data_IF_041289431369
#
_entry.id   IF_041289431369
#
_cell.length_a   1.000
_cell.length_b   1.000
_cell.length_c   1.000
_cell.angle_alpha   90.00
_cell.angle_beta   90.00
_cell.angle_gamma   90.00
#
_symmetry.space_group_name_H-M   'P 1'
#
loop_
_entity.id
_entity.type
_entity.pdbx_description
1 polymer ?
#
# COMPACT_ATOMS: atom_id res chain seq x y z
N UNK A 1 -10.63 23.89 -17.57
CA UNK A 1 -10.63 22.81 -16.18
C UNK A 1 -10.45 23.68 -14.84
N UNK A 2 -11.83 23.60 -14.20
CA UNK A 2 -11.55 24.82 -12.83
C UNK A 2 -10.62 24.17 -12.01
N UNK A 3 -10.04 24.86 -10.96
CA UNK A 3 -9.43 24.63 -10.04
C UNK A 3 -10.71 23.82 -9.11
N UNK A 4 -10.25 22.42 -8.82
CA UNK A 4 -11.17 21.50 -8.23
C UNK A 4 -9.90 20.85 -7.14
N UNK A 5 -9.84 21.71 -6.20
CA UNK A 5 -8.82 20.96 -5.42
C UNK A 5 -10.14 22.04 -3.78
N UNK A 6 -9.64 21.18 -2.63
CA UNK A 6 -9.82 21.68 -1.73
C UNK A 6 -8.71 22.92 -1.10
N UNK A 7 -9.20 24.09 -0.76
CA UNK A 7 -8.44 24.55 -0.21
C UNK A 7 -7.79 24.33 1.14
N UNK A 8 -6.41 24.55 1.42
CA UNK A 8 -5.77 23.96 2.29
C UNK A 8 -5.95 24.61 3.47
N UNK A 9 -6.35 23.94 3.99
CA UNK A 9 -6.90 24.94 5.59
C UNK A 9 -5.89 24.10 6.58
N UNK A 10 -4.82 23.32 6.15
CA UNK A 10 -3.98 22.79 7.69
C UNK A 10 -2.97 24.10 8.09
N UNK A 11 -2.82 23.99 9.48
CA UNK A 11 -1.31 25.14 9.80
C UNK A 11 0.01 25.13 9.24
N UNK A 12 0.61 25.91 9.07
CA UNK A 12 1.89 25.64 8.65
C UNK A 12 2.91 24.68 9.70
N UNK A 13 3.65 24.21 9.34
CA UNK A 13 4.68 23.29 10.09
C UNK A 13 5.23 23.80 11.40
N UNK A 14 5.64 24.00 12.67
CA UNK A 14 5.78 24.25 13.74
C UNK A 14 6.77 23.06 14.01
N UNK A 15 8.02 23.48 14.28
CA UNK A 15 9.22 22.13 14.81
C UNK A 15 8.91 21.70 15.96
N UNK A 16 8.84 20.56 16.41
CA UNK A 16 8.41 19.97 17.50
C UNK A 16 9.28 20.58 18.94
N UNK A 17 9.44 22.00 19.34
CA UNK A 17 9.93 22.34 20.38
C UNK A 17 9.39 21.79 21.91
N UNK A 18 9.67 21.32 22.64
CA UNK A 18 9.24 21.33 24.31
C UNK A 18 8.88 22.03 24.69
N UNK A 19 7.01 22.90 24.53
CA UNK A 19 6.25 23.49 25.35
C UNK A 19 5.34 24.55 24.60
N UNK A 20 4.32 24.54 23.83
CA UNK A 20 3.68 25.04 24.41
C UNK A 20 2.14 24.73 23.50
N UNK A 21 1.87 24.34 25.14
CA UNK A 21 0.05 24.16 25.69
C UNK A 21 -0.70 25.65 24.61
N UNK A 22 -0.58 25.36 23.49
CA UNK A 22 -1.83 26.24 22.99
C UNK A 22 -2.92 25.88 22.48
N UNK A 23 -3.86 27.24 23.66
CA UNK A 23 -5.05 26.60 24.08
C UNK A 23 -6.16 26.23 23.05
N UNK A 24 -6.71 25.05 23.29
CA UNK A 24 -8.21 24.59 23.04
C UNK A 24 -9.03 25.26 22.44
N UNK A 25 -9.19 25.79 20.89
CA UNK A 25 -10.45 25.90 20.54
C UNK A 25 -10.80 24.74 19.58
N UNK A 26 -12.16 24.77 20.05
CA UNK A 26 -12.66 23.58 19.55
C UNK A 26 -11.97 22.56 18.06
N UNK A 27 -11.35 21.48 18.89
CA UNK A 27 -10.19 21.28 17.80
C UNK A 27 -11.20 20.10 16.63
N UNK A 28 -11.49 20.22 15.40
CA UNK A 28 -11.74 19.07 14.36
C UNK A 28 -10.62 18.10 15.20
N UNK A 29 -11.34 16.91 14.75
CA UNK A 29 -10.59 15.98 14.39
C UNK A 29 -8.86 15.41 13.95
N UNK A 30 -9.26 16.56 12.89
CA UNK A 30 -7.96 16.39 11.91
C UNK A 30 -6.73 17.54 12.67
N UNK A 31 -6.97 18.59 13.17
CA UNK A 31 -6.14 18.90 13.99
C UNK A 31 -5.49 18.67 15.35
N UNK A 32 -6.20 17.87 15.80
CA UNK A 32 -6.33 16.96 16.69
C UNK A 32 -5.24 16.02 16.25
N UNK A 33 -5.51 15.22 14.99
CA UNK A 33 -4.28 14.52 14.70
C UNK A 33 -2.89 15.45 13.84
N UNK A 34 -3.04 16.56 13.71
CA UNK A 34 -1.59 17.15 13.52
C UNK A 34 -1.00 17.56 14.41
N UNK A 35 -1.49 17.44 15.92
CA UNK A 35 -0.90 18.07 17.13
C UNK A 35 -0.12 16.84 17.54
N UNK A 36 -0.50 15.56 17.21
CA UNK A 36 0.01 14.34 17.83
C UNK A 36 1.99 14.26 17.47
N UNK A 37 2.64 13.56 18.78
CA UNK A 37 3.69 13.64 18.33
C UNK A 37 3.84 11.96 17.25
N UNK A 38 4.86 12.45 16.12
CA UNK A 38 5.38 11.15 15.64
C UNK A 38 5.01 9.68 15.93
N UNK A 39 5.49 9.76 16.96
CA UNK A 39 5.32 8.10 17.61
C UNK A 39 3.98 7.55 17.85
N UNK A 40 2.81 8.29 18.29
CA UNK A 40 2.19 7.71 18.22
C UNK A 40 0.95 7.73 16.90
N UNK A 41 1.22 8.65 16.02
CA UNK A 41 0.43 9.58 15.10
C UNK A 41 1.28 8.28 13.74
N UNK A 42 2.39 7.70 13.75
CA UNK A 42 2.79 6.69 13.04
C UNK A 42 1.97 5.56 13.09
N UNK A 43 2.07 5.06 14.50
CA UNK A 43 1.23 4.06 14.89
C UNK A 43 -0.13 3.95 14.35
N UNK A 44 -0.81 4.58 14.44
CA UNK A 44 -2.09 5.04 14.11
C UNK A 44 -2.76 4.54 12.58
N UNK A 45 -2.06 5.64 11.97
CA UNK A 45 -1.48 5.60 10.57
C UNK A 45 -1.12 4.12 9.97
N UNK A 46 -0.49 3.70 10.73
CA UNK A 46 0.11 1.95 10.55
C UNK A 46 -1.12 1.40 10.73
N UNK A 47 -2.51 1.24 11.78
CA UNK A 47 -3.14 0.65 12.13
C UNK A 47 -3.92 0.72 11.11
N UNK A 48 -4.50 2.19 10.65
CA UNK A 48 -5.59 2.16 9.66
C UNK A 48 -5.16 1.89 8.67
N UNK A 49 -3.71 1.64 8.05
CA UNK A 49 -3.17 1.23 6.70
C UNK A 49 -3.35 -0.35 6.80
N UNK A 50 -3.58 -1.00 7.63
CA UNK A 50 -3.38 -2.76 8.03
C UNK A 50 -4.77 -2.81 7.60
N UNK A 51 -5.90 -1.67 8.47
CA UNK A 51 -7.42 -2.39 7.84
C UNK A 51 -7.50 -2.13 6.59
N UNK A 52 -7.26 -1.32 5.92
CA UNK A 52 -7.28 -1.25 4.40
C UNK A 52 -7.12 -1.91 3.95
N UNK A 53 -5.50 -2.31 4.12
CA UNK A 53 -4.70 -3.62 3.51
C UNK A 53 -6.20 -4.89 3.26
N UNK A 54 -6.61 -5.34 4.49
CA UNK A 54 -7.55 -6.34 4.56
C UNK A 54 -8.67 -5.92 3.75
N UNK A 55 -9.58 -4.81 3.63
CA UNK A 55 -10.42 -4.65 3.10
C UNK A 55 -10.42 -5.00 1.27
N UNK A 56 -8.91 -4.31 1.52
CA UNK A 56 -8.20 -4.44 0.00
C UNK A 56 -7.89 -5.65 -0.79
N UNK A 57 -7.78 -6.46 0.29
CA UNK A 57 -7.34 -8.15 -0.10
C UNK A 57 -8.54 -8.70 -0.71
N UNK A 58 -9.15 -8.14 0.89
CA UNK A 58 -10.81 -9.49 0.70
C UNK A 58 -11.71 -8.23 -0.70
N UNK A 59 -11.21 -7.34 -1.29
CA UNK A 59 -11.99 -7.29 -2.10
C UNK A 59 -11.65 -7.44 -3.64
N UNK A 60 -10.25 -7.33 -3.79
CA UNK A 60 -9.11 -7.92 -4.98
C UNK A 60 -9.14 -9.26 -5.18
N UNK A 61 -8.91 -9.63 -4.13
CA UNK A 61 -8.77 -11.61 -4.28
C UNK A 61 -9.35 -12.52 -3.66
N UNK A 62 -10.31 -12.04 -2.35
CA UNK A 62 -11.11 -12.53 -2.03
C UNK A 62 -12.32 -13.25 -2.64
N UNK A 63 -13.10 -12.06 -2.70
CA UNK A 63 -14.18 -12.10 -3.91
C UNK A 63 -14.21 -12.20 -5.06
N UNK A 64 -12.85 -11.96 -5.63
CA UNK A 64 -12.78 -11.89 -7.03
C UNK A 64 -12.78 -13.43 -7.11
N UNK A 65 -12.39 -14.61 -6.58
CA UNK A 65 -12.35 -16.11 -6.64
C UNK A 65 -11.19 -16.10 -7.07
N UNK A 66 -10.35 -15.54 -6.60
CA UNK A 66 -8.49 -15.71 -7.16
C UNK A 66 -8.37 -15.77 -8.51
N UNK A 67 -9.54 -14.93 -9.53
CA UNK A 67 -9.37 -14.68 -11.23
C UNK A 67 -8.90 -13.44 -11.24
N UNK A 68 -7.79 -13.06 -11.91
CA UNK A 68 -6.68 -12.12 -12.65
C UNK A 68 -7.17 -11.53 -13.77
N UNK A 69 -7.91 -10.50 -13.87
CA UNK A 69 -8.55 -10.07 -15.14
C UNK A 69 -7.63 -9.16 -15.82
N UNK A 70 -7.19 -8.27 -14.73
CA UNK A 70 -6.06 -6.89 -14.90
C UNK A 70 -4.75 -7.45 -14.09
N UNK A 71 -3.83 -7.55 -14.92
CA UNK A 71 -2.48 -7.86 -13.98
C UNK A 71 -1.33 -7.00 -13.77
N UNK A 72 -1.80 -6.00 -13.97
CA UNK A 72 -1.11 -4.81 -14.25
C UNK A 72 -1.25 -3.83 -12.23
N UNK A 73 -0.19 -3.01 -12.48
CA UNK A 73 0.27 -2.93 -10.95
C UNK A 73 -0.91 -1.36 -10.84
N UNK A 74 -1.08 -0.77 -11.78
CA UNK A 74 -2.19 0.44 -11.87
C UNK A 74 -3.36 0.25 -11.07
N UNK A 75 -3.97 -0.92 -12.16
CA UNK A 75 -5.17 -0.83 -11.54
C UNK A 75 -5.72 -2.51 -11.46
N UNK A 76 -4.91 -3.45 -11.35
CA UNK A 76 -4.84 -4.83 -10.90
C UNK A 76 -4.03 -5.50 -9.70
N UNK A 77 -4.43 -6.47 -10.20
CA UNK A 77 -4.44 -7.15 -8.68
C UNK A 77 -2.64 -7.11 -8.33
N UNK A 78 -1.84 -6.96 -9.00
CA UNK A 78 -0.51 -6.95 -9.28
C UNK A 78 0.08 -5.45 -8.01
N UNK A 79 -0.86 -4.47 -7.83
CA UNK A 79 -0.93 -2.87 -6.87
C UNK A 79 -1.20 -3.82 -5.24
N UNK A 80 -2.28 -5.24 -5.43
CA UNK A 80 -2.69 -5.41 -3.80
C UNK A 80 -1.21 -6.06 -3.56
N UNK A 81 -0.72 -6.92 -4.80
CA UNK A 81 0.21 -7.99 -4.52
C UNK A 81 1.61 -6.78 -3.52
N UNK A 82 2.23 -5.87 -4.73
CA UNK A 82 2.85 -4.67 -3.96
C UNK A 82 2.66 -3.97 -2.35
N UNK A 83 1.24 -3.75 -2.47
CA UNK A 83 0.80 -3.62 -0.69
C UNK A 83 1.27 -3.93 -0.17
N UNK A 84 0.75 -5.79 0.06
CA UNK A 84 1.48 -7.21 0.42
C UNK A 84 2.69 -6.87 1.04
N UNK A 85 3.51 -6.55 -0.05
CA UNK A 85 4.86 -7.05 -0.15
C UNK A 85 5.86 -5.43 0.77
N UNK A 86 4.98 -4.42 0.56
CA UNK A 86 4.88 -3.22 1.17
C UNK A 86 4.76 -3.44 3.06
N UNK A 87 3.27 -4.01 3.05
CA UNK A 87 2.92 -4.66 4.40
C UNK A 87 5.03 -5.07 5.27
N UNK A 88 5.06 -6.88 4.53
CA UNK A 88 5.51 -7.50 5.20
C UNK A 88 7.11 -6.52 5.24
N UNK A 89 8.00 -5.67 4.50
CA UNK A 89 8.66 -4.77 4.76
C UNK A 89 7.94 -4.07 5.84
N UNK A 90 7.14 -3.97 6.44
CA UNK A 90 7.31 -3.20 7.56
C UNK A 90 6.57 -3.69 8.93
N UNK A 91 6.42 -4.90 8.70
CA UNK A 91 5.72 -5.71 9.50
C UNK A 91 6.54 -7.33 9.87
N UNK A 92 7.20 -7.55 9.25
CA UNK A 92 7.92 -8.71 8.62
C UNK A 92 7.17 -10.05 8.62
N UNK A 93 5.72 -9.91 8.28
CA UNK A 93 4.77 -11.25 8.17
C UNK A 93 4.72 -11.67 7.12
N UNK A 94 5.20 -12.76 7.56
CA UNK A 94 5.44 -14.16 6.40
C UNK A 94 3.98 -14.71 5.67
N UNK A 95 2.86 -14.23 6.31
CA UNK A 95 1.88 -14.43 5.21
C UNK A 95 1.79 -13.64 4.35
N UNK A 96 1.88 -12.03 4.69
CA UNK A 96 1.40 -11.74 3.63
C UNK A 96 2.68 -11.89 2.29
N UNK A 97 3.87 -12.39 2.72
CA UNK A 97 4.60 -12.59 1.64
C UNK A 97 4.37 -13.75 1.07
N UNK A 98 3.34 -14.89 1.14
CA UNK A 98 3.13 -15.86 0.57
C UNK A 98 1.96 -15.24 -0.20
N UNK A 99 1.13 -14.71 0.20
CA UNK A 99 0.07 -14.16 -0.48
C UNK A 99 0.41 -13.34 -1.86
N UNK A 100 1.25 -12.12 -1.65
CA UNK A 100 1.84 -12.25 -2.31
C UNK A 100 2.48 -12.96 -3.27
N UNK A 101 3.10 -13.46 -3.21
CA UNK A 101 3.71 -14.80 -4.16
C UNK A 101 3.13 -15.48 -4.84
N UNK A 102 1.48 -15.77 -4.26
CA UNK A 102 0.11 -16.31 -4.70
C UNK A 102 -0.09 -15.35 -5.84
N UNK A 103 -0.50 -14.57 -5.27
CA UNK A 103 -1.23 -13.13 -6.34
C UNK A 103 0.08 -13.09 -7.77
N UNK A 104 1.04 -13.07 -7.26
CA UNK A 104 2.06 -12.52 -8.38
C UNK A 104 2.32 -13.97 -9.41
N UNK A 105 2.10 -14.70 -9.32
CA UNK A 105 2.19 -16.81 -9.84
C UNK A 105 0.41 -16.31 -10.98
N UNK A 106 -0.56 -16.00 -10.43
CA UNK A 106 -1.82 -15.70 -11.08
C UNK A 106 -1.82 -14.49 -12.22
N UNK A 107 -0.74 -13.74 -11.47
CA UNK A 107 -0.75 -12.06 -12.67
C UNK A 107 0.37 -12.56 -13.94
N UNK A 108 1.38 -13.55 -13.31
CA UNK A 108 1.86 -13.89 -14.79
C UNK A 108 1.60 -14.77 -15.71
N UNK A 109 0.74 -15.57 -14.97
CA UNK A 109 -0.29 -16.66 -15.83
C UNK A 109 -1.06 -15.56 -16.61
N UNK A 110 -1.93 -14.51 -16.25
CA UNK A 110 -2.76 -13.50 -17.02
C UNK A 110 -1.64 -12.85 -17.68
N UNK A 111 -0.08 -12.34 -17.59
CA UNK A 111 1.04 -11.92 -18.51
C UNK A 111 1.21 -11.75 -19.80
N UNK A 112 1.13 -13.70 -19.80
CA UNK A 112 1.79 -14.41 -20.64
C UNK A 112 1.35 -13.56 -22.44
N UNK A 113 0.37 -13.20 -22.58
CA UNK A 113 0.04 -13.01 -23.75
C UNK A 113 0.13 -11.04 -24.27
N UNK A 114 0.60 -10.70 -23.19
CA UNK A 114 0.96 -8.78 -23.27
C UNK A 114 1.71 -8.36 -23.26
N UNK A 115 1.86 -7.30 -24.21
CA UNK A 115 2.77 -7.00 -24.79
C UNK A 115 3.46 -5.43 -24.20
N UNK A 116 3.11 -5.30 -23.18
CA UNK A 116 3.33 -4.29 -21.97
C UNK A 116 4.70 -4.58 -21.58
N UNK A 117 5.77 -3.66 -21.04
CA UNK A 117 7.08 -4.04 -20.80
C UNK A 117 7.14 -2.94 -19.51
N UNK A 118 6.23 -2.57 -18.81
CA UNK A 118 6.90 -1.18 -18.06
C UNK A 118 6.19 -1.71 -16.63
N UNK A 119 7.28 -1.62 -15.70
CA UNK A 119 6.91 -1.78 -14.61
C UNK A 119 5.74 -1.44 -13.77
N UNK A 120 4.64 -0.24 -14.10
CA UNK A 120 3.23 0.24 -13.67
C UNK A 120 2.42 -0.91 -14.49
N UNK A 121 2.47 -0.70 -15.82
CA UNK A 121 1.82 -1.44 -17.10
C UNK A 121 1.99 -2.73 -17.44
N UNK A 122 3.10 -3.42 -17.36
CA UNK A 122 3.26 -4.45 -18.09
C UNK A 122 4.32 -5.32 -17.57
N UNK A 123 4.47 -6.22 -17.97
CA UNK A 123 5.26 -7.70 -17.49
C UNK A 123 5.92 -7.64 -16.46
N UNK A 124 7.12 -6.57 -17.13
CA UNK A 124 8.24 -5.98 -16.25
C UNK A 124 7.91 -6.15 -14.87
N UNK A 125 6.84 -5.64 -14.11
CA UNK A 125 6.28 -5.44 -12.58
C UNK A 125 6.15 -6.30 -12.43
N UNK A 126 5.76 -7.41 -12.90
CA UNK A 126 5.11 -9.05 -12.53
C UNK A 126 5.94 -9.81 -12.07
N UNK A 127 6.86 -9.36 -13.33
CA UNK A 127 8.82 -10.45 -12.97
C UNK A 127 9.65 -9.72 -11.90
N UNK A 128 9.75 -8.21 -11.66
CA UNK A 128 10.47 -7.69 -11.13
C UNK A 128 10.09 -8.21 -9.73
N UNK A 129 8.61 -7.89 -9.56
CA UNK A 129 8.40 -8.04 -7.66
C UNK A 129 7.93 -9.32 -7.65
N UNK A 130 7.93 -10.53 -8.44
CA UNK A 130 8.27 -12.10 -8.38
C UNK A 130 9.36 -11.97 -7.93
N UNK A 131 10.39 -11.62 -8.47
CA UNK A 131 11.68 -12.26 -8.46
C UNK A 131 12.44 -11.74 -6.91
N UNK A 132 11.94 -9.97 -6.51
CA UNK A 132 12.54 -9.81 -5.26
C UNK A 132 11.59 -10.32 -4.57
N UNK A 133 10.15 -10.97 -4.23
CA UNK A 133 9.55 -11.36 -3.28
C UNK A 133 9.73 -12.59 -2.90
N UNK A 134 10.69 -13.60 -3.99
CA UNK A 134 10.92 -15.35 -4.00
C UNK A 134 12.31 -15.02 -3.21
N UNK A 135 13.23 -14.01 -3.88
CA UNK A 135 14.51 -13.43 -2.71
C UNK A 135 14.18 -13.78 -1.17
N UNK A 136 12.90 -13.06 -0.85
CA UNK A 136 13.00 -12.75 0.45
C UNK A 136 11.67 -13.99 1.63
N UNK A 137 11.70 -15.05 0.58
CA UNK A 137 10.74 -16.20 0.80
C UNK A 137 12.13 -17.29 1.35
N UNK A 138 13.00 -17.30 0.36
CA UNK A 138 14.36 -17.67 0.33
C UNK A 138 13.89 -19.00 -0.78
N UNK A 139 13.16 -18.69 -2.08
CA UNK A 139 12.48 -19.48 -2.92
C UNK A 139 13.55 -19.41 -4.01
N UNK A 140 14.69 -20.24 -3.86
CA UNK A 140 15.79 -20.23 -5.05
C UNK A 140 15.25 -21.08 -6.28
N UNK A 141 14.19 -21.29 -5.74
CA UNK A 141 13.87 -22.19 -7.41
C UNK A 141 13.15 -21.94 -8.56
N UNK A 142 13.07 -20.14 -8.89
CA UNK A 142 12.45 -19.80 -10.06
C UNK A 142 13.35 -19.30 -10.70
#
# INVERSE_FOLDING_TARGET
>A
MADRFFPNVMPSFVTEDIQEEDKVTDEDSLMKLLSMPYTSLSKQLQRSGLDHKETIVMETWGLGGQVVHDFTLYSGNLGTALLLYKSYQVTDNENDLFLCLEIVKACDSASRASRDVTFICGRAGVCALGAVAAKHANDEAL
#
